data_IF_385046079169
#
_entry.id   IF_385046079169
#
_cell.length_a   1.000
_cell.length_b   1.000
_cell.length_c   1.000
_cell.angle_alpha   90.00
_cell.angle_beta   90.00
_cell.angle_gamma   90.00
#
_symmetry.space_group_name_H-M   'P 1'
#
loop_
_entity.id
_entity.type
_entity.pdbx_description
1 polymer ?
#
# COMPACT_ATOMS: atom_id res chain seq x y z
N UNK A 1 4.53 30.30 7.22
CA UNK A 1 3.46 28.90 7.36
C UNK A 1 4.85 27.40 6.61
N UNK A 2 5.53 26.45 7.25
CA UNK A 2 5.87 25.74 6.45
C UNK A 2 4.93 24.12 6.02
N UNK A 3 5.44 23.80 4.93
CA UNK A 3 4.65 23.17 4.61
C UNK A 3 4.76 21.49 4.99
N UNK A 4 3.26 20.75 5.05
CA UNK A 4 3.21 19.75 6.51
C UNK A 4 3.59 18.59 5.38
N UNK A 5 4.07 17.26 5.88
CA UNK A 5 4.86 16.43 5.19
C UNK A 5 3.59 15.17 4.27
N UNK A 6 2.30 15.52 4.49
CA UNK A 6 1.65 14.45 3.83
C UNK A 6 0.71 15.99 3.41
N UNK A 7 0.95 15.47 2.26
CA UNK A 7 0.04 15.90 0.71
C UNK A 7 -0.89 15.15 -0.04
N UNK A 8 -1.86 15.18 0.59
CA UNK A 8 -2.70 14.14 -0.13
C UNK A 8 -2.90 13.50 -1.99
N UNK A 9 -2.66 12.76 -2.09
CA UNK A 9 -2.53 12.83 -3.79
C UNK A 9 -2.82 11.28 -4.16
N UNK A 10 -3.90 11.02 -4.45
CA UNK A 10 -4.64 9.85 -5.00
C UNK A 10 -4.16 9.10 -5.47
N UNK A 11 -3.67 9.34 -7.03
CA UNK A 11 -2.63 8.90 -7.76
C UNK A 11 -1.38 8.69 -7.35
N UNK A 12 -0.87 9.00 -6.66
CA UNK A 12 0.67 8.70 -6.14
C UNK A 12 0.40 7.54 -5.14
N UNK A 13 -0.62 7.46 -4.21
CA UNK A 13 -0.40 6.69 -2.93
C UNK A 13 -1.12 5.24 -3.69
N UNK A 14 -2.01 5.11 -5.12
CA UNK A 14 -2.30 3.91 -5.53
C UNK A 14 -1.30 3.54 -6.12
N UNK A 15 -0.53 3.93 -6.74
CA UNK A 15 0.60 3.81 -7.62
C UNK A 15 2.06 2.98 -6.59
N UNK A 16 1.97 3.66 -5.55
CA UNK A 16 3.13 3.78 -4.79
C UNK A 16 2.91 2.17 -3.80
N UNK A 17 1.74 2.56 -3.28
CA UNK A 17 1.25 1.37 -2.28
C UNK A 17 -0.03 0.86 -2.45
N UNK A 18 -0.72 0.39 -4.02
CA UNK A 18 -2.00 -0.28 -4.08
C UNK A 18 -1.29 -1.28 -4.21
N UNK A 19 -2.62 -2.30 -5.04
CA UNK A 19 -2.60 -3.67 -4.46
C UNK A 19 -1.68 -3.97 -5.93
N UNK A 20 -1.82 -3.75 -7.07
CA UNK A 20 -0.57 -4.01 -8.02
C UNK A 20 0.68 -3.88 -7.90
N UNK A 21 1.13 -2.67 -7.59
CA UNK A 21 2.59 -2.60 -7.16
C UNK A 21 2.86 -3.57 -5.67
N UNK A 22 2.01 -4.14 -4.81
CA UNK A 22 2.46 -5.15 -3.82
C UNK A 22 2.20 -6.23 -4.90
N UNK A 23 1.72 -6.88 -5.83
CA UNK A 23 1.98 -7.85 -6.77
C UNK A 23 2.68 -8.18 -7.53
N UNK A 24 3.71 -6.97 -8.09
CA UNK A 24 3.92 -7.32 -9.28
C UNK A 24 6.24 -7.90 -8.12
N UNK A 25 6.12 -7.57 -6.80
CA UNK A 25 7.61 -7.57 -6.09
C UNK A 25 7.02 -9.35 -5.47
N UNK A 26 8.12 -10.60 -5.36
CA UNK A 26 7.74 -11.06 -4.47
C UNK A 26 7.48 -10.98 -2.94
N UNK A 27 8.32 -9.88 -2.46
CA UNK A 27 8.30 -9.21 -1.17
C UNK A 27 7.07 -8.23 -0.97
N UNK A 28 6.71 -7.83 -2.05
CA UNK A 28 5.13 -7.40 -1.94
C UNK A 28 4.38 -8.78 -1.84
N UNK A 29 4.56 -9.50 -2.66
CA UNK A 29 3.56 -10.77 -2.46
C UNK A 29 3.20 -10.98 -0.77
N UNK A 30 4.39 -11.74 -0.14
CA UNK A 30 3.91 -12.13 0.98
C UNK A 30 3.87 -11.21 1.98
N UNK A 31 4.04 -9.72 1.74
CA UNK A 31 2.96 -8.77 2.96
C UNK A 31 1.55 -8.93 2.40
N UNK A 32 1.11 -9.42 1.53
CA UNK A 32 -0.28 -9.37 0.99
C UNK A 32 -0.67 -10.73 1.73
N UNK A 33 0.15 -11.90 1.79
CA UNK A 33 -0.64 -12.84 2.09
C UNK A 33 -0.27 -13.11 3.88
N UNK A 34 0.90 -12.05 4.04
CA UNK A 34 0.68 -12.01 5.92
C UNK A 34 -0.51 -11.31 6.27
N UNK A 35 -0.84 -10.39 5.50
CA UNK A 35 -2.37 -9.97 5.80
C UNK A 35 -3.38 -10.23 5.69
N UNK A 36 -3.54 -10.88 4.84
CA UNK A 36 -5.08 -12.20 4.55
C UNK A 36 -4.95 -13.01 5.65
N UNK A 37 -3.39 -14.06 6.24
CA UNK A 37 -3.28 -14.49 7.46
C UNK A 37 -3.67 -13.65 8.63
N UNK A 38 -3.46 -12.81 8.67
CA UNK A 38 -4.37 -12.03 9.87
C UNK A 38 -5.56 -11.46 10.35
N UNK A 39 -6.00 -11.64 8.50
CA UNK A 39 -7.36 -11.28 8.81
C UNK A 39 -7.95 -10.07 8.70
N UNK A 40 -6.91 -9.33 7.96
CA UNK A 40 -6.77 -7.68 7.74
C UNK A 40 -8.11 -7.20 6.69
N UNK A 41 -9.20 -6.82 7.39
CA UNK A 41 -10.60 -6.02 6.41
C UNK A 41 -9.43 -5.42 5.00
N UNK A 42 -9.02 -4.71 4.94
CA UNK A 42 -8.37 -4.40 3.78
C UNK A 42 -6.28 -4.42 3.63
N UNK A 43 -6.32 -4.82 2.39
CA UNK A 43 -4.78 -5.54 2.47
C UNK A 43 -3.71 -4.48 1.86
N UNK A 44 -4.22 -3.78 0.90
CA UNK A 44 -3.97 -2.24 0.48
C UNK A 44 -4.52 -0.93 1.15
N UNK A 45 -3.03 -0.20 0.27
CA UNK A 45 -3.86 1.80 0.90
C UNK A 45 -5.36 2.05 -0.53
#
# INVERSE_FOLDING_TARGET
>A
MSKRTFQPNNRRRARKHGFRTRMRTRSGRAIVSARRNKGRAKLTA
#
